data_IF_619828066902
#
_entry.id   IF_619828066902
#
_cell.length_a   1.000
_cell.length_b   1.000
_cell.length_c   1.000
_cell.angle_alpha   90.00
_cell.angle_beta   90.00
_cell.angle_gamma   90.00
#
_symmetry.space_group_name_H-M   'P 1'
#
loop_
_entity.id
_entity.type
_entity.pdbx_description
1 polymer ?
#
# COMPACT_ATOMS: atom_id res chain seq x y z
N UNK A 1 26.00 -27.61 -0.86
CA UNK A 1 26.00 -26.68 -0.10
C UNK A 1 25.53 -25.19 -0.20
N UNK A 2 24.56 -24.46 0.00
CA UNK A 2 23.73 -23.09 -0.42
C UNK A 2 24.65 -22.09 0.07
N UNK A 3 25.01 -21.21 -0.39
CA UNK A 3 25.75 -20.35 0.50
C UNK A 3 24.49 -19.47 1.38
N UNK A 4 24.52 -19.51 2.51
CA UNK A 4 23.55 -18.25 3.19
C UNK A 4 24.16 -17.08 2.90
N UNK A 5 23.14 -16.27 2.05
CA UNK A 5 23.75 -14.87 1.55
C UNK A 5 23.80 -13.42 2.45
N UNK A 6 22.34 -14.08 3.39
CA UNK A 6 21.71 -13.20 4.41
C UNK A 6 23.43 -12.65 5.12
N UNK A 7 23.09 -11.60 5.52
CA UNK A 7 24.29 -10.43 6.51
C UNK A 7 24.29 -11.63 7.92
N UNK A 8 23.06 -12.06 8.34
CA UNK A 8 23.51 -13.41 9.56
C UNK A 8 24.56 -14.08 9.17
N UNK A 9 24.16 -14.89 8.39
CA UNK A 9 24.99 -15.95 7.94
C UNK A 9 26.30 -15.56 7.01
N UNK A 10 26.87 -14.25 6.73
CA UNK A 10 27.59 -13.95 6.56
C UNK A 10 29.11 -13.76 8.26
N UNK A 11 28.30 -12.80 9.00
CA UNK A 11 28.56 -12.89 10.48
C UNK A 11 29.14 -14.12 10.85
N UNK A 12 28.09 -14.85 11.20
CA UNK A 12 28.21 -16.41 12.31
C UNK A 12 29.45 -17.16 11.32
N UNK A 13 29.78 -16.68 9.93
CA UNK A 13 30.71 -17.74 8.95
C UNK A 13 32.14 -16.91 9.17
N UNK A 14 31.71 -15.96 9.51
CA UNK A 14 33.09 -15.06 10.17
C UNK A 14 33.57 -14.99 11.61
N UNK A 15 32.59 -14.90 12.02
CA UNK A 15 32.36 -15.53 13.81
C UNK A 15 33.65 -16.83 14.18
N UNK A 16 33.07 -17.75 13.18
CA UNK A 16 33.19 -19.22 13.21
C UNK A 16 34.89 -19.01 12.84
N UNK A 17 35.33 -18.32 12.16
CA UNK A 17 36.59 -18.47 11.33
C UNK A 17 37.36 -17.45 12.26
N UNK A 18 37.23 -16.54 13.28
CA UNK A 18 37.99 -16.08 14.21
C UNK A 18 37.79 -16.71 15.17
N UNK A 19 36.93 -17.63 15.91
CA UNK A 19 37.23 -18.76 16.82
C UNK A 19 38.07 -19.78 16.78
N UNK A 20 37.99 -20.35 15.27
CA UNK A 20 39.33 -20.82 14.67
C UNK A 20 40.38 -20.21 14.73
N UNK A 21 40.80 -19.36 14.35
CA UNK A 21 42.23 -18.99 14.25
C UNK A 21 42.41 -18.99 16.00
N UNK A 22 41.39 -18.28 16.70
CA UNK A 22 41.60 -18.23 18.15
C UNK A 22 42.18 -19.12 19.06
N UNK A 23 41.98 -20.47 18.45
CA UNK A 23 41.84 -21.94 19.34
C UNK A 23 43.44 -22.37 18.51
N UNK A 24 44.07 -21.79 17.25
CA UNK A 24 45.16 -22.46 16.81
C UNK A 24 46.24 -21.02 16.81
N UNK A 25 46.22 -20.48 17.98
CA UNK A 25 47.10 -19.05 17.87
C UNK A 25 48.47 -19.40 18.30
N UNK A 26 48.68 -20.83 18.90
CA UNK A 26 50.05 -20.64 19.10
C UNK A 26 51.18 -21.33 17.72
N UNK A 27 50.06 -21.97 17.08
CA UNK A 27 50.51 -22.32 15.78
C UNK A 27 51.32 -21.27 14.82
N UNK A 28 50.06 -20.21 14.84
CA UNK A 28 49.70 -18.85 14.02
C UNK A 28 49.98 -17.64 14.09
N UNK A 29 51.56 -17.53 15.43
CA UNK A 29 51.91 -16.50 15.99
C UNK A 29 52.72 -15.57 14.85
N UNK A 30 52.55 -15.79 13.67
CA UNK A 30 53.20 -14.67 12.30
C UNK A 30 51.97 -13.86 12.14
N UNK A 31 50.09 -14.42 12.17
CA UNK A 31 49.49 -14.26 11.77
C UNK A 31 48.58 -13.55 12.99
N UNK A 32 49.18 -13.11 14.01
CA UNK A 32 48.60 -12.45 14.87
C UNK A 32 48.43 -10.75 14.83
N UNK A 33 49.63 -9.99 13.56
CA UNK A 33 49.03 -9.02 13.72
C UNK A 33 48.06 -8.84 12.51
N UNK A 34 47.27 -9.91 11.71
CA UNK A 34 46.52 -9.85 10.88
C UNK A 34 45.31 -10.37 11.64
N UNK A 35 45.55 -11.23 13.02
CA UNK A 35 44.27 -11.71 13.84
C UNK A 35 43.89 -10.83 14.43
N UNK A 36 44.38 -10.03 14.79
CA UNK A 36 44.00 -8.48 15.41
C UNK A 36 43.44 -7.19 14.83
N UNK A 37 43.53 -7.55 13.78
CA UNK A 37 43.14 -6.46 12.70
C UNK A 37 41.83 -7.21 12.54
N UNK A 38 41.52 -8.96 12.05
CA UNK A 38 40.65 -9.31 11.53
C UNK A 38 39.93 -9.24 13.09
N UNK A 39 39.91 -8.97 14.04
CA UNK A 39 39.00 -9.28 15.44
C UNK A 39 38.37 -7.46 15.35
N UNK A 40 39.15 -6.72 15.31
CA UNK A 40 38.64 -5.34 15.33
C UNK A 40 37.57 -4.87 14.00
N UNK A 41 38.00 -5.11 13.12
CA UNK A 41 37.05 -5.59 11.84
C UNK A 41 35.45 -6.03 12.29
N UNK A 42 35.97 -7.21 12.90
CA UNK A 42 34.55 -8.20 13.34
C UNK A 42 33.33 -7.41 14.23
N UNK A 43 34.36 -6.51 15.30
CA UNK A 43 33.89 -6.19 16.25
C UNK A 43 32.60 -4.93 15.37
N UNK A 44 33.52 -4.19 14.45
CA UNK A 44 32.44 -3.08 13.77
C UNK A 44 31.81 -3.48 13.49
N UNK A 45 31.59 -5.30 12.58
CA UNK A 45 30.81 -5.66 11.73
C UNK A 45 29.18 -5.80 12.40
N UNK A 46 29.66 -6.77 13.96
CA UNK A 46 28.75 -6.60 14.55
C UNK A 46 28.04 -5.33 15.44
N UNK A 47 28.89 -4.88 15.29
CA UNK A 47 28.25 -3.18 15.89
C UNK A 47 27.01 -2.52 14.52
N UNK A 48 27.64 -2.80 13.90
CA UNK A 48 26.91 -2.41 12.69
C UNK A 48 25.34 -2.95 12.17
N UNK A 49 25.80 -4.29 12.74
CA UNK A 49 24.60 -5.05 12.05
C UNK A 49 23.54 -5.02 13.46
N UNK A 50 24.25 -4.85 14.89
CA UNK A 50 22.97 -4.42 15.52
C UNK A 50 22.17 -3.23 15.59
N UNK A 51 22.98 -1.94 15.12
CA UNK A 51 22.54 -0.95 14.29
C UNK A 51 21.46 -0.99 13.62
N UNK A 52 21.54 -1.82 12.72
CA UNK A 52 20.83 -2.20 11.25
C UNK A 52 19.64 -3.06 12.04
N UNK A 53 19.97 -3.68 12.77
CA UNK A 53 18.79 -4.53 13.12
C UNK A 53 17.50 -3.25 14.38
N UNK A 54 18.27 -2.55 14.76
CA UNK A 54 17.43 -1.74 16.02
C UNK A 54 16.46 -0.61 15.04
N UNK A 55 17.04 -0.04 14.29
CA UNK A 55 16.85 1.17 12.97
C UNK A 55 15.92 -0.07 12.02
N UNK A 56 15.72 -0.79 11.89
CA UNK A 56 14.69 -1.88 11.24
C UNK A 56 13.41 -2.19 12.25
N UNK A 57 13.78 -2.18 13.41
CA UNK A 57 12.60 -1.79 14.42
C UNK A 57 11.78 -0.76 14.71
N UNK A 58 12.36 -0.10 14.75
CA UNK A 58 12.06 1.68 14.82
C UNK A 58 11.37 2.01 13.38
N UNK A 59 11.82 1.53 12.25
CA UNK A 59 11.19 2.05 11.18
C UNK A 59 9.31 1.47 10.98
N UNK A 60 9.81 -0.18 11.44
CA UNK A 60 8.07 -0.63 11.90
C UNK A 60 7.53 -0.29 12.54
N UNK A 61 7.89 0.84 13.99
CA UNK A 61 7.18 1.39 14.90
C UNK A 61 6.79 2.49 14.05
N UNK A 62 7.45 3.14 13.68
CA UNK A 62 7.48 4.52 13.19
C UNK A 62 6.44 4.45 11.69
N UNK A 63 6.10 3.41 11.14
CA UNK A 63 5.42 3.28 9.96
C UNK A 63 4.04 2.70 10.34
N UNK A 64 4.21 1.82 11.35
CA UNK A 64 3.04 1.78 12.29
C UNK A 64 2.08 2.87 12.56
N UNK A 65 3.24 3.94 13.33
CA UNK A 65 2.01 5.42 14.41
C UNK A 65 1.94 5.45 12.88
N UNK A 66 2.77 5.91 11.72
CA UNK A 66 1.81 6.93 10.31
C UNK A 66 0.95 6.50 9.94
N UNK A 67 1.03 5.32 9.67
CA UNK A 67 -0.60 4.16 8.97
C UNK A 67 -1.58 4.90 10.49
N UNK A 68 -1.48 4.69 11.43
CA UNK A 68 -2.39 4.90 12.76
C UNK A 68 -3.13 6.38 12.34
N UNK A 69 -2.04 7.68 12.35
CA UNK A 69 -2.39 8.81 11.87
C UNK A 69 -2.56 9.23 11.09
N UNK A 70 -2.56 8.68 10.52
CA UNK A 70 -3.53 8.56 8.27
C UNK A 70 -4.60 8.22 8.55
N UNK A 71 -4.91 7.00 8.97
CA UNK A 71 -6.46 6.13 9.46
C UNK A 71 -7.27 7.20 10.32
N UNK A 72 -7.03 8.01 11.26
CA UNK A 72 -7.44 8.59 11.70
C UNK A 72 -8.00 10.23 11.50
N UNK A 73 -6.81 10.88 10.37
CA UNK A 73 -6.64 12.27 9.90
C UNK A 73 -7.97 11.92 8.78
N UNK A 74 -8.29 10.55 7.87
CA UNK A 74 -8.86 10.31 6.97
C UNK A 74 -10.54 10.51 7.68
N UNK A 75 -10.73 9.50 8.82
CA UNK A 75 -11.70 9.63 9.54
C UNK A 75 -12.06 10.69 10.17
N UNK A 76 -11.54 11.51 10.24
CA UNK A 76 -11.98 13.35 10.76
C UNK A 76 -12.13 13.62 9.80
N UNK A 77 -11.15 13.79 8.42
CA UNK A 77 -11.76 14.69 7.42
C UNK A 77 -12.82 14.31 6.67
N UNK A 78 -13.33 12.90 6.84
CA UNK A 78 -14.66 12.58 6.26
C UNK A 78 -15.95 13.12 7.42
N UNK A 79 -15.71 12.78 8.69
CA UNK A 79 -16.74 13.93 9.04
C UNK A 79 -16.61 15.16 9.21
N UNK A 80 -15.43 15.79 9.01
CA UNK A 80 -15.14 17.21 8.50
C UNK A 80 -16.05 17.42 7.56
N UNK A 81 -15.67 17.17 6.29
CA UNK A 81 -16.55 17.18 5.28
C UNK A 81 -17.85 16.79 4.68
N UNK A 82 -18.29 16.28 5.71
CA UNK A 82 -20.02 15.75 5.77
C UNK A 82 -20.82 17.35 6.83
N UNK A 83 -20.09 17.69 7.73
CA UNK A 83 -20.50 19.05 8.17
C UNK A 83 -20.32 20.28 7.61
N UNK A 84 -19.49 20.17 6.42
CA UNK A 84 -19.27 21.73 5.85
C UNK A 84 -20.21 20.90 4.49
N UNK A 85 -20.72 19.93 4.15
CA UNK A 85 -21.76 19.54 3.20
C UNK A 85 -23.61 19.77 3.94
N UNK A 86 -23.52 19.55 5.02
CA UNK A 86 -24.29 20.04 5.72
C UNK A 86 -24.56 21.46 6.00
N UNK A 87 -24.00 22.26 6.60
CA UNK A 87 -23.89 24.01 6.98
C UNK A 87 -23.86 24.28 5.52
N UNK A 88 -23.04 24.20 4.39
CA UNK A 88 -24.06 24.81 3.41
C UNK A 88 -24.93 23.99 2.12
N UNK A 89 -25.43 23.16 2.64
CA UNK A 89 -26.03 22.29 1.52
C UNK A 89 -25.51 21.54 0.45
N UNK A 90 -25.68 20.62 0.64
CA UNK A 90 -25.38 19.64 -0.99
C UNK A 90 -24.92 19.99 -2.20
N UNK A 91 -25.99 21.27 -2.77
CA UNK A 91 -26.06 21.61 -3.79
C UNK A 91 -25.25 22.70 -3.76
N UNK A 92 -24.58 23.52 -2.84
CA UNK A 92 -23.98 24.82 -2.51
C UNK A 92 -22.48 24.97 -3.61
N UNK A 93 -22.23 25.65 -4.28
CA UNK A 93 -21.48 26.05 -5.27
C UNK A 93 -20.04 26.13 -4.14
N UNK A 94 -19.94 27.03 -3.02
CA UNK A 94 -19.63 26.72 -1.94
C UNK A 94 -18.51 25.50 -1.31
N UNK A 95 -18.85 24.83 -1.94
CA UNK A 95 -18.12 23.13 -1.32
C UNK A 95 -17.10 23.11 -2.50
N UNK A 96 -17.03 23.30 -3.74
CA UNK A 96 -15.48 23.68 -4.39
C UNK A 96 -14.17 24.36 -3.60
N UNK A 97 -15.16 25.21 -3.04
CA UNK A 97 -13.70 26.15 -1.99
C UNK A 97 -12.86 25.40 -1.22
N UNK A 98 -13.72 24.26 -0.47
CA UNK A 98 -13.35 23.20 0.04
C UNK A 98 -12.57 22.06 -0.37
N UNK A 99 -12.79 21.89 -1.83
CA UNK A 99 -12.08 20.99 -2.33
C UNK A 99 -13.55 19.80 -3.17
N UNK A 100 -14.53 20.25 -2.43
CA UNK A 100 -15.69 19.24 -2.30
C UNK A 100 -16.41 19.46 -3.67
N UNK A 101 -17.20 18.26 -4.36
CA UNK A 101 -17.70 18.49 -5.60
C UNK A 101 -19.42 18.44 -5.13
N UNK A 102 -20.04 19.74 -5.70
CA UNK A 102 -21.69 19.83 -5.14
C UNK A 102 -22.08 18.63 -5.71
N UNK A 103 -23.23 18.18 -4.96
CA UNK A 103 -24.26 17.19 -5.97
C UNK A 103 -25.27 18.13 -7.05
N UNK A 104 -25.28 17.95 -8.21
CA UNK A 104 -25.57 18.55 -9.01
C UNK A 104 -26.84 17.16 -9.83
N UNK A 105 -26.83 16.35 -9.48
CA UNK A 105 -27.51 15.52 -9.79
C UNK A 105 -27.40 14.75 -11.00
N UNK A 106 -27.90 13.56 -11.05
CA UNK A 106 -27.70 12.69 -12.21
C UNK A 106 -28.78 12.97 -13.31
N UNK A 107 -28.84 13.82 -14.60
CA UNK A 107 -30.36 14.27 -15.29
C UNK A 107 -31.03 12.24 -15.70
N UNK A 108 -32.27 12.48 -15.34
CA UNK A 108 -33.02 11.30 -15.68
C UNK A 108 -32.70 11.16 -17.05
N UNK A 109 -32.89 10.32 -18.32
CA UNK A 109 -32.92 9.92 -19.43
C UNK A 109 -34.43 9.70 -19.19
N UNK A 110 -35.33 11.09 -19.79
CA UNK A 110 -36.58 10.85 -19.93
C UNK A 110 -37.19 9.42 -20.55
N UNK A 111 -37.95 9.13 -20.25
CA UNK A 111 -38.67 7.73 -20.24
C UNK A 111 -39.44 8.48 -21.66
N UNK A 112 -38.92 8.01 -22.50
CA UNK A 112 -39.76 8.69 -24.54
C UNK A 112 -40.84 7.55 -24.11
N UNK A 113 -41.85 8.56 -24.91
CA UNK A 113 -43.38 8.20 -24.41
C UNK A 113 -43.35 7.40 -25.26
N UNK A 114 -44.14 6.03 -24.62
CA UNK A 114 -44.63 4.80 -24.96
C UNK A 114 -45.12 5.13 -26.35
N UNK A 115 -44.84 4.96 -27.67
CA UNK A 115 -45.37 4.54 -28.86
C UNK A 115 -46.73 3.43 -28.41
N UNK A 116 -47.60 4.16 -28.75
CA UNK A 116 -49.20 3.90 -28.06
C UNK A 116 -49.03 2.43 -29.63
N UNK A 117 -49.43 1.01 -29.25
CA UNK A 117 -49.48 -0.16 -30.43
C UNK A 117 -50.64 0.77 -31.51
N UNK A 118 -50.29 0.69 -32.74
CA UNK A 118 -51.46 0.79 -33.69
C UNK A 118 -51.84 -0.49 -33.55
N UNK A 119 -53.21 -0.03 -33.97
CA UNK A 119 -54.29 -0.68 -34.10
C UNK A 119 -54.18 -1.63 -35.32
N UNK A 120 -54.22 -2.63 -35.52
CA UNK A 120 -54.56 -3.59 -36.90
C UNK A 120 -55.97 -2.92 -37.78
N UNK A 121 -55.76 -2.61 -38.64
CA UNK A 121 -56.55 -1.97 -39.94
C UNK A 121 -57.02 -3.28 -40.17
N UNK A 122 -57.79 -4.06 -40.60
CA UNK A 122 -59.21 -4.61 -41.49
C UNK A 122 -58.64 -4.91 -42.38
N UNK A 123 -58.28 -5.60 -43.11
CA UNK A 123 -58.34 -5.96 -44.84
C UNK A 123 -59.47 -5.77 -45.12
N UNK A 124 -59.83 -5.07 -46.19
CA UNK A 124 -60.95 -5.37 -47.49
C UNK A 124 -60.96 -6.61 -47.82
N UNK A 125 -61.82 -7.40 -47.48
CA UNK A 125 -62.11 -8.51 -48.49
C UNK A 125 -62.98 -8.58 -49.40
N UNK A 126 -62.83 -8.44 -50.54
CA UNK A 126 -63.41 -8.66 -51.71
C UNK A 126 -65.08 -8.63 -52.12
N UNK A 127 -65.92 -8.47 -52.59
CA UNK A 127 -67.42 -8.00 -52.43
C UNK A 127 -67.19 -9.80 -53.09
N UNK A 128 -69.09 -10.21 -53.34
CA UNK A 128 -69.03 -11.22 -53.39
C UNK A 128 -69.79 -11.03 -54.82
N UNK A 129 -69.70 -11.92 -55.80
CA UNK A 129 -70.22 -11.68 -57.23
C UNK A 129 -71.00 -13.57 -57.26
N UNK A 130 -71.66 -13.69 -57.89
CA UNK A 130 -72.63 -15.25 -58.11
C UNK A 130 -73.25 -15.67 -58.74
N UNK A 131 -73.15 -17.13 -59.30
CA UNK A 131 -73.84 -17.99 -59.94
C UNK A 131 -73.15 -19.20 -59.41
#
# INVERSE_FOLDING_TARGET
MTKETTVQGRVGKLQKLLNRMTDNREELGHLEPSRARFEEIFGQIQEAANRQASYTASKQEASQQLQGFLTDAERLATVLQLAVKQHYGIRAEKLADFGLKPFRGRPRKGTAAATKPAKPTPAPTAAPDPE
#
